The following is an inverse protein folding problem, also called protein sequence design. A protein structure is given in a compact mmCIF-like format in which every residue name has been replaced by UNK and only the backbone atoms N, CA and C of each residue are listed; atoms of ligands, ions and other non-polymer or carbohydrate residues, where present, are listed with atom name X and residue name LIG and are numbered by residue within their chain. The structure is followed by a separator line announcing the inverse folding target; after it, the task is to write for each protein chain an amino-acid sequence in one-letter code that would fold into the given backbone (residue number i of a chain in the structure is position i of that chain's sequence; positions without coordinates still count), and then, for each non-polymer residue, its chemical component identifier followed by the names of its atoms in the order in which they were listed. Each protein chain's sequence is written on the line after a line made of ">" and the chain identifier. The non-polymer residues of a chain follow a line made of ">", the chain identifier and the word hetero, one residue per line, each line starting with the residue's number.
data_IF_249509834916
#
_entry.id   IF_249509834916
#
_cell.length_a   1.000
_cell.length_b   1.000
_cell.length_c   1.000
_cell.angle_alpha   90.00
_cell.angle_beta   90.00
_cell.angle_gamma   90.00
#
_symmetry.space_group_name_H-M   'P 1'
#
loop_
_entity.id
_entity.type
_entity.pdbx_description
1 polymer ?
#
# COMPACT_ATOMS: atom_id res chain seq x y z
N UNK A 1 79.78 -30.83 -19.96
CA UNK A 1 79.17 -29.82 -20.86
C UNK A 1 78.11 -29.64 -20.38
N UNK A 2 77.76 -28.76 -19.39
CA UNK A 2 76.67 -27.98 -18.88
C UNK A 2 75.92 -26.79 -20.04
N UNK A 3 74.47 -27.32 -20.74
CA UNK A 3 74.06 -26.04 -21.48
C UNK A 3 72.66 -25.67 -20.18
N UNK A 4 72.66 -24.33 -19.97
CA UNK A 4 71.87 -23.54 -18.93
C UNK A 4 70.92 -23.22 -19.86
N UNK A 5 69.77 -23.62 -19.91
CA UNK A 5 68.67 -23.19 -20.57
C UNK A 5 68.10 -22.35 -20.03
N UNK A 6 68.51 -20.66 -20.04
CA UNK A 6 67.85 -19.30 -19.65
C UNK A 6 66.11 -19.27 -20.31
N UNK A 7 65.10 -19.54 -19.84
CA UNK A 7 64.01 -19.34 -20.18
C UNK A 7 63.50 -17.79 -19.64
N UNK A 8 64.03 -16.55 -20.98
CA UNK A 8 63.51 -15.26 -21.01
C UNK A 8 62.11 -15.22 -21.04
N UNK A 9 61.65 -14.82 -20.31
CA UNK A 9 60.27 -14.55 -20.51
C UNK A 9 60.02 -13.31 -20.61
N UNK A 10 59.60 -13.30 -22.21
CA UNK A 10 58.92 -12.03 -23.02
C UNK A 10 58.68 -10.86 -22.00
N UNK A 11 58.77 -9.73 -21.78
CA UNK A 11 57.55 -8.59 -21.40
C UNK A 11 56.33 -8.83 -22.02
N UNK A 12 56.28 -8.93 -23.30
CA UNK A 12 55.34 -8.40 -24.29
C UNK A 12 54.10 -9.33 -23.90
N UNK A 13 54.21 -10.47 -23.38
CA UNK A 13 52.93 -11.72 -23.12
C UNK A 13 52.40 -11.50 -21.74
N UNK A 14 52.78 -10.40 -21.20
CA UNK A 14 51.81 -10.15 -19.71
C UNK A 14 51.24 -8.88 -19.55
N UNK A 15 50.96 -8.56 -21.24
CA UNK A 15 49.80 -7.39 -21.40
C UNK A 15 48.40 -7.81 -22.03
N UNK A 16 48.33 -9.42 -22.03
CA UNK A 16 47.28 -9.59 -22.64
C UNK A 16 46.26 -10.45 -22.15
N UNK A 17 46.70 -10.33 -20.10
CA UNK A 17 45.44 -10.80 -19.84
C UNK A 17 45.02 -10.13 -18.48
N UNK A 18 44.25 -8.70 -18.54
CA UNK A 18 43.73 -7.79 -18.22
C UNK A 18 42.23 -7.33 -18.74
N UNK A 19 41.90 -7.78 -19.21
CA UNK A 19 40.84 -6.95 -20.04
C UNK A 19 39.55 -7.97 -20.23
N UNK A 20 38.86 -8.24 -18.89
CA UNK A 20 37.73 -9.36 -18.85
C UNK A 20 37.04 -9.45 -17.70
N UNK A 21 37.15 -8.11 -17.08
CA UNK A 21 36.25 -7.92 -15.80
C UNK A 21 34.83 -6.96 -16.53
N UNK A 22 33.66 -7.62 -17.20
CA UNK A 22 32.99 -7.03 -17.22
C UNK A 22 32.26 -7.02 -16.39
N UNK A 23 32.36 -5.89 -16.14
CA UNK A 23 30.99 -5.92 -14.65
C UNK A 23 29.74 -5.71 -15.09
N UNK A 24 29.13 -6.50 -14.57
CA UNK A 24 27.56 -6.52 -14.33
C UNK A 24 27.10 -5.67 -13.70
N UNK A 25 26.67 -4.56 -14.53
CA UNK A 25 25.77 -3.62 -14.05
C UNK A 25 24.69 -3.93 -14.21
N UNK A 26 23.91 -4.46 -12.28
CA UNK A 26 22.98 -4.55 -12.41
C UNK A 26 22.43 -3.61 -12.97
N UNK A 27 21.64 -3.87 -13.46
CA UNK A 27 20.16 -2.88 -14.24
C UNK A 27 19.70 -2.20 -12.63
N UNK A 28 19.09 -1.32 -12.57
CA UNK A 28 18.18 -1.01 -11.26
C UNK A 28 17.13 -1.85 -11.50
N UNK A 29 17.00 -2.57 -10.92
CA UNK A 29 15.27 -3.02 -11.43
C UNK A 29 14.29 -2.20 -10.85
N UNK A 30 13.84 -1.70 -12.17
CA UNK A 30 12.65 -0.55 -12.08
C UNK A 30 11.74 -1.10 -10.81
N UNK A 31 11.81 -0.48 -10.55
CA UNK A 31 10.95 -0.46 -9.12
C UNK A 31 9.19 -0.58 -10.10
N UNK A 32 8.43 -1.60 -10.89
CA UNK A 32 7.91 -1.29 -11.29
C UNK A 32 6.86 -0.66 -9.82
N UNK A 33 6.46 0.75 -10.40
CA UNK A 33 5.32 0.98 -9.63
C UNK A 33 4.06 0.56 -9.72
N UNK A 34 3.94 -0.06 -8.62
CA UNK A 34 2.68 -0.93 -8.57
C UNK A 34 1.28 -0.19 -8.57
N UNK A 35 0.91 -0.27 -10.05
CA UNK A 35 -0.02 -0.02 -10.69
C UNK A 35 -1.38 0.24 -9.47
N UNK A 36 -1.84 1.59 -8.51
CA UNK A 36 -3.03 1.26 -7.55
C UNK A 36 -4.45 0.89 -8.16
N UNK A 37 -5.04 0.04 -7.41
CA UNK A 37 -5.11 -1.01 -6.52
C UNK A 37 -4.04 -2.07 -6.85
N UNK A 38 -3.22 -2.54 -6.05
CA UNK A 38 -2.40 -3.95 -6.17
C UNK A 38 -2.30 -4.72 -5.34
N UNK A 39 -3.18 -4.61 -4.34
CA UNK A 39 -3.87 -5.42 -3.13
C UNK A 39 -5.43 -5.02 -3.11
N UNK A 40 -5.81 -5.91 -2.00
CA UNK A 40 -7.41 -5.61 -1.67
C UNK A 40 -7.39 -4.64 -1.02
N UNK A 41 -8.45 -3.66 -1.28
CA UNK A 41 -9.10 -2.72 -0.53
C UNK A 41 -10.36 -3.09 1.01
N UNK A 42 -9.91 -2.33 2.01
CA UNK A 42 -10.65 -2.44 2.93
C UNK A 42 -11.85 -1.84 2.71
N UNK A 43 -12.85 -1.86 3.28
CA UNK A 43 -14.12 -0.64 2.92
C UNK A 43 -14.67 -1.21 4.29
N UNK A 44 -14.46 -0.14 5.47
CA UNK A 44 -14.85 -0.41 6.95
C UNK A 44 -16.35 0.31 6.90
N UNK A 45 -17.45 -0.25 7.61
CA UNK A 45 -18.89 0.26 7.77
C UNK A 45 -18.91 0.05 9.25
N UNK A 46 -19.05 1.16 9.97
CA UNK A 46 -19.11 1.25 11.25
C UNK A 46 -20.54 1.03 11.69
N UNK A 47 -21.27 0.37 11.34
CA UNK A 47 -22.66 0.17 11.57
C UNK A 47 -23.09 -1.56 11.39
N UNK A 48 -23.35 -2.31 12.51
CA UNK A 48 -24.24 -3.85 12.10
C UNK A 48 -24.10 -4.21 10.75
N UNK A 49 -24.26 -5.16 10.30
CA UNK A 49 -24.30 -5.65 9.15
C UNK A 49 -25.45 -5.75 8.97
N UNK A 50 -26.43 -5.71 7.78
CA UNK A 50 -27.68 -5.82 8.00
C UNK A 50 -28.35 -4.54 7.54
N UNK A 51 -28.13 -3.02 8.42
CA UNK A 51 -28.30 -2.24 8.46
C UNK A 51 -28.34 -1.41 6.93
N UNK A 52 -28.74 -0.36 6.58
CA UNK A 52 -28.60 1.04 5.84
C UNK A 52 -27.42 0.96 5.18
N UNK A 53 -26.67 1.56 6.39
CA UNK A 53 -25.54 1.80 5.71
C UNK A 53 -24.22 0.43 5.17
N UNK A 54 -24.67 -0.89 5.96
CA UNK A 54 -24.46 -1.85 5.16
C UNK A 54 -24.61 -2.51 4.04
N UNK A 55 -25.94 -1.88 4.05
CA UNK A 55 -26.26 -2.25 2.35
C UNK A 55 -25.90 -1.20 1.63
N UNK A 56 -25.75 -0.10 1.19
CA UNK A 56 -25.29 0.77 0.84
C UNK A 56 -23.32 0.55 0.49
N UNK A 57 -22.68 0.11 1.88
CA UNK A 57 -21.11 -0.25 1.85
C UNK A 57 -21.00 -1.38 1.18
N UNK A 58 -21.74 -2.56 0.57
CA UNK A 58 -21.49 -3.57 -0.10
C UNK A 58 -21.84 -3.11 -1.48
N UNK A 59 -23.08 -2.36 -1.70
CA UNK A 59 -23.43 -1.74 -3.07
C UNK A 59 -22.58 -1.06 -3.85
N UNK A 60 -21.58 0.09 -3.35
CA UNK A 60 -20.13 0.67 -3.21
C UNK A 60 -19.02 -0.24 -3.52
N UNK A 61 -19.61 -1.26 -2.29
CA UNK A 61 -18.01 -2.19 -2.47
C UNK A 61 -17.85 -3.33 -3.55
N UNK A 62 -18.91 -3.81 -3.91
CA UNK A 62 -19.57 -4.55 -5.41
C UNK A 62 -18.77 -3.54 -6.56
N UNK A 63 -19.05 -2.29 -6.66
CA UNK A 63 -18.71 -1.76 -7.85
C UNK A 63 -17.71 -1.37 -8.04
N UNK A 64 -17.16 -0.82 -6.44
CA UNK A 64 -15.68 -0.31 -6.85
C UNK A 64 -14.34 -1.36 -7.04
N UNK A 65 -14.92 -2.82 -6.76
CA UNK A 65 -13.86 -3.99 -7.13
C UNK A 65 -14.25 -4.53 -8.36
N UNK A 66 -15.74 -4.08 -9.01
CA UNK A 66 -15.69 -4.23 -10.54
C UNK A 66 -14.59 -3.01 -11.53
N UNK A 67 -15.07 -1.70 -11.12
CA UNK A 67 -13.80 -0.57 -11.97
C UNK A 67 -12.85 -0.69 -11.73
N UNK A 68 -11.94 -0.71 -10.60
CA UNK A 68 -10.58 -0.97 -10.32
C UNK A 68 -10.19 -2.13 -10.40
N UNK A 69 -10.62 -3.12 -10.67
CA UNK A 69 -10.24 -5.17 -11.09
C UNK A 69 -9.36 -5.36 -9.80
N UNK A 70 -9.97 -4.90 -8.50
CA UNK A 70 -9.71 -5.36 -7.09
C UNK A 70 -10.32 -5.98 -6.25
N UNK A 71 -10.12 -7.07 -5.41
CA UNK A 71 -11.22 -7.21 -4.38
C UNK A 71 -11.39 -5.94 -3.37
N UNK A 72 -12.67 -5.74 -2.78
CA UNK A 72 -12.83 -5.09 -1.92
C UNK A 72 -13.50 -5.54 -0.82
N UNK A 73 -12.75 -5.57 0.38
CA UNK A 73 -13.77 -6.52 1.48
C UNK A 73 -14.54 -5.36 2.36
N UNK A 74 -15.46 -5.74 2.57
CA UNK A 74 -16.31 -5.31 3.40
C UNK A 74 -16.24 -5.58 5.17
N UNK A 75 -16.08 -4.35 5.67
CA UNK A 75 -15.71 -5.21 7.18
C UNK A 75 -17.11 -4.18 8.04
N UNK A 76 -17.35 -4.90 9.13
CA UNK A 76 -18.26 -3.93 9.58
C UNK A 76 -17.81 -3.96 11.21
N UNK A 77 -17.17 -2.78 11.25
CA UNK A 77 -16.80 -2.41 13.04
C UNK A 77 -17.60 -1.07 13.55
N UNK A 78 -18.84 -1.68 13.86
CA UNK A 78 -19.60 -0.82 15.25
C UNK A 78 -19.78 -0.60 15.98
N UNK A 79 -19.91 0.19 16.71
CA UNK A 79 -20.23 0.65 18.38
C UNK A 79 -19.79 1.92 18.33
N UNK A 80 -20.75 3.03 19.78
CA UNK A 80 -20.45 4.35 19.88
C UNK A 80 -20.89 5.20 18.40
N UNK A 81 -22.07 4.87 17.66
CA UNK A 81 -22.81 5.70 16.93
C UNK A 81 -21.77 5.88 15.50
N UNK A 82 -20.61 4.62 15.61
CA UNK A 82 -20.06 4.65 14.29
C UNK A 82 -18.58 5.27 14.58
N UNK A 83 -18.69 5.66 15.84
CA UNK A 83 -17.06 6.60 16.70
C UNK A 83 -15.89 5.32 16.40
N UNK A 84 -16.10 3.68 16.65
CA UNK A 84 -15.25 2.80 16.34
C UNK A 84 -14.74 2.40 15.09
N UNK A 85 -15.60 2.35 13.88
CA UNK A 85 -15.02 2.19 12.88
C UNK A 85 -14.23 3.26 12.14
N UNK A 86 -15.09 4.65 12.56
CA UNK A 86 -14.40 5.70 11.64
C UNK A 86 -12.78 6.08 12.36
N UNK A 87 -12.52 5.92 14.00
CA UNK A 87 -11.59 6.07 14.59
C UNK A 87 -10.33 4.87 13.85
N UNK A 88 -10.73 3.58 13.22
CA UNK A 88 -9.73 2.55 13.03
C UNK A 88 -9.46 3.19 11.77
N UNK A 89 -10.16 3.98 10.77
CA UNK A 89 -10.07 4.63 9.38
C UNK A 89 -8.83 5.69 9.54
N UNK A 90 -9.92 6.54 10.36
CA UNK A 90 -8.59 7.96 10.54
C UNK A 90 -7.20 7.49 11.39
N UNK A 91 -6.62 6.01 11.40
CA UNK A 91 -4.99 5.95 12.19
C UNK A 91 -4.69 5.25 11.31
N UNK A 92 -5.53 4.81 10.31
CA UNK A 92 -5.11 4.03 8.75
C UNK A 92 -4.04 4.84 8.57
N UNK A 93 -3.51 4.33 7.96
CA UNK A 93 -2.08 4.56 6.56
C UNK A 93 -3.06 5.28 5.80
N UNK A 94 -2.54 6.52 5.27
CA UNK A 94 -3.49 7.51 3.98
C UNK A 94 -3.23 6.89 2.47
N UNK A 95 -3.31 5.67 2.43
CA UNK A 95 -2.40 5.01 0.92
C UNK A 95 -3.75 4.47 0.08
N UNK A 96 -5.22 5.37 1.06
CA UNK A 96 -6.38 4.48 -0.16
C UNK A 96 -7.10 2.93 0.04
N UNK A 97 -6.10 2.72 0.79
CA UNK A 97 -6.42 0.42 0.77
C UNK A 97 -7.48 0.89 2.53
N UNK A 98 -7.85 1.49 2.98
CA UNK A 98 -8.33 1.60 3.74
C UNK A 98 -9.48 2.61 3.86
N UNK A 99 -10.54 2.14 3.37
CA UNK A 99 -11.58 3.31 3.48
C UNK A 99 -12.90 3.48 4.37
N UNK A 100 -13.85 3.87 4.76
CA UNK A 100 -14.93 3.99 5.22
C UNK A 100 -16.05 4.59 4.67
N UNK A 101 -17.23 3.75 5.24
CA UNK A 101 -18.67 4.60 4.97
C UNK A 101 -18.95 5.55 5.72
N UNK A 102 -19.10 6.70 5.22
CA UNK A 102 -19.51 7.70 6.70
C UNK A 102 -21.17 7.54 6.98
N UNK A 103 -21.61 8.89 7.65
CA UNK A 103 -22.87 8.85 7.76
C UNK A 103 -23.10 9.86 8.97
N UNK A 104 -24.29 10.47 8.72
CA UNK A 104 -24.58 11.36 9.64
C UNK A 104 -24.05 11.55 10.59
N UNK A 105 -24.45 10.52 11.84
CA UNK A 105 -24.14 10.27 12.98
C UNK A 105 -22.79 10.24 13.42
N UNK A 106 -21.72 9.38 12.32
CA UNK A 106 -20.31 9.01 12.88
C UNK A 106 -19.79 10.69 12.71
N UNK A 107 -20.10 11.32 11.40
CA UNK A 107 -19.67 12.57 10.60
C UNK A 107 -20.11 13.66 11.32
N UNK A 108 -21.40 14.19 11.74
CA UNK A 108 -21.48 15.08 11.91
C UNK A 108 -22.73 15.30 13.82
N UNK A 109 -23.08 13.84 13.90
CA UNK A 109 -23.63 14.46 15.24
C UNK A 109 -22.30 13.89 16.56
N UNK A 110 -21.78 12.69 15.84
CA UNK A 110 -20.74 12.47 17.39
C UNK A 110 -19.40 13.75 17.28
N UNK A 111 -19.08 14.47 16.46
CA UNK A 111 -18.46 15.85 16.63
C UNK A 111 -19.11 16.70 17.25
N UNK A 112 -20.42 16.79 16.91
CA UNK A 112 -20.96 17.78 17.69
C UNK A 112 -21.61 17.75 19.07
N UNK A 113 -21.70 16.53 19.95
CA UNK A 113 -22.00 15.99 20.77
C UNK A 113 -21.30 14.98 22.18
N UNK A 114 -19.90 14.86 21.29
CA UNK A 114 -18.81 14.17 22.18
C UNK A 114 -17.78 15.10 21.90
N UNK A 115 -17.54 15.38 23.29
CA UNK A 115 -15.73 16.55 22.79
C UNK A 115 -14.87 15.94 22.97
N UNK A 116 -14.66 14.36 23.44
CA UNK A 116 -13.42 13.62 23.39
C UNK A 116 -13.70 12.45 22.31
N UNK A 117 -14.01 12.67 21.89
CA UNK A 117 -13.87 12.06 19.97
C UNK A 117 -12.23 11.53 19.53
N UNK A 118 -12.25 10.22 19.42
CA UNK A 118 -10.85 10.02 19.09
C UNK A 118 -10.52 10.35 17.77
N UNK A 119 -11.01 11.43 16.59
CA UNK A 119 -10.68 11.74 15.58
C UNK A 119 -11.82 12.79 14.98
N UNK A 120 -10.88 13.60 14.19
CA UNK A 120 -11.42 15.11 14.07
C UNK A 120 -12.45 14.46 12.51
N UNK A 121 -13.60 14.67 12.49
CA UNK A 121 -14.36 14.22 11.05
C UNK A 121 -14.13 14.66 9.53
N UNK A 122 -13.17 15.98 9.74
CA UNK A 122 -12.43 16.89 8.76
C UNK A 122 -10.96 16.58 8.68
N UNK A 123 -9.98 16.78 9.04
CA UNK A 123 -9.31 16.61 9.01
C UNK A 123 -8.19 15.33 8.84
N UNK A 124 -9.18 14.29 9.50
CA UNK A 124 -8.17 12.81 9.29
C UNK A 124 -8.86 12.11 8.48
N UNK A 125 -9.34 12.87 7.25
CA UNK A 125 -10.25 11.70 6.54
C UNK A 125 -10.17 12.32 5.14
N UNK A 126 -9.99 12.20 3.85
CA UNK A 126 -9.72 12.46 2.44
C UNK A 126 -11.17 12.13 2.04
N UNK A 127 -11.79 13.19 2.00
CA UNK A 127 -13.25 12.44 0.82
C UNK A 127 -12.88 12.33 -0.51
N UNK A 128 -13.87 11.18 -1.41
CA UNK A 128 -13.53 10.15 -2.68
C UNK A 128 -15.00 10.29 -2.84
#
# INVERSE_FOLDING_TARGET
>A
MSQANSNHVNRRQFMGAGAAVAGTIGLPAWAQDARYPSRPITLVVPFPAGGSVDTAGRAIGERLSKVLNQTVIVENKSGAGGAIGSTLVAKAKPDGYTLVVTSQSSHVANPAFSPNLPYDAIKDFAPI
#
